data_IF_023006379426
#
_entry.id   IF_023006379426
#
_cell.length_a   1.000
_cell.length_b   1.000
_cell.length_c   1.000
_cell.angle_alpha   90.00
_cell.angle_beta   90.00
_cell.angle_gamma   90.00
#
_symmetry.space_group_name_H-M   'P 1'
#
loop_
_entity.id
_entity.type
_entity.pdbx_description
1 polymer ?
#
# COMPACT_ATOMS: atom_id res chain seq x y z
N UNK A 1 16.23 7.64 -6.16
CA UNK A 1 15.65 7.22 -4.87
C UNK A 1 15.62 8.42 -4.08
N UNK A 2 14.62 9.09 -3.59
CA UNK A 2 14.73 10.53 -2.49
C UNK A 2 14.17 10.23 -1.05
N UNK A 3 14.94 10.66 -0.19
CA UNK A 3 14.49 10.08 1.05
C UNK A 3 14.55 11.20 2.06
N UNK A 4 14.08 11.23 3.55
CA UNK A 4 14.24 12.00 4.70
C UNK A 4 14.41 11.67 5.47
N UNK A 5 15.42 11.92 6.34
CA UNK A 5 15.74 11.39 7.39
C UNK A 5 15.10 11.55 9.06
N UNK A 6 15.23 10.85 10.12
CA UNK A 6 14.32 11.06 10.77
C UNK A 6 12.72 10.18 10.86
N UNK A 7 12.02 9.83 9.18
CA UNK A 7 11.38 8.57 9.81
C UNK A 7 11.46 7.41 9.53
N UNK A 8 10.63 6.86 10.48
CA UNK A 8 10.71 5.43 10.95
C UNK A 8 9.51 4.30 10.86
N UNK A 9 9.55 3.35 11.19
CA UNK A 9 8.31 2.71 11.39
C UNK A 9 7.19 2.81 12.67
N UNK A 10 8.23 3.52 13.98
CA UNK A 10 7.69 4.15 14.87
C UNK A 10 6.57 5.22 14.68
N UNK A 11 7.48 6.25 13.28
CA UNK A 11 6.12 6.86 12.81
C UNK A 11 4.85 6.81 12.23
N UNK A 12 4.98 6.00 11.46
CA UNK A 12 3.93 4.87 10.73
C UNK A 12 3.01 4.46 11.46
N UNK A 13 3.79 3.60 12.69
CA UNK A 13 2.39 2.93 13.37
C UNK A 13 1.79 3.88 14.08
N UNK A 14 2.31 5.41 14.66
CA UNK A 14 1.62 6.63 15.23
C UNK A 14 0.58 7.16 14.22
N UNK A 15 0.75 7.09 13.08
CA UNK A 15 -0.09 7.96 12.23
C UNK A 15 -1.08 7.11 12.19
N UNK A 16 -1.08 5.65 11.60
CA UNK A 16 -2.44 4.78 11.22
C UNK A 16 -3.47 4.61 12.73
N UNK A 17 -2.24 4.46 14.29
CA UNK A 17 -3.12 4.59 15.10
C UNK A 17 -4.14 6.01 15.75
N UNK A 18 -3.44 7.34 15.09
CA UNK A 18 -4.81 8.11 15.54
C UNK A 18 -5.47 8.63 14.07
N UNK A 19 -6.04 10.31 14.09
CA UNK A 19 -6.86 10.61 13.77
C UNK A 19 -6.72 10.65 12.42
N UNK A 20 -5.25 10.83 11.49
CA UNK A 20 -4.97 11.05 10.54
C UNK A 20 -5.03 9.39 9.99
N UNK A 21 -4.98 8.38 10.40
CA UNK A 21 -4.91 6.87 9.82
C UNK A 21 -6.67 6.97 9.70
N UNK A 22 -7.47 7.23 10.45
CA UNK A 22 -8.79 7.17 10.71
C UNK A 22 -9.71 8.01 9.46
N UNK A 23 -9.41 9.29 8.92
CA UNK A 23 -9.26 10.34 7.80
C UNK A 23 -9.15 9.12 6.25
N UNK A 24 -7.61 8.61 6.47
CA UNK A 24 -7.23 7.78 5.13
C UNK A 24 -8.23 6.80 4.85
N UNK A 25 -8.75 5.95 6.21
CA UNK A 25 -9.90 4.78 6.47
C UNK A 25 -11.19 5.36 5.95
N UNK A 26 -11.50 6.61 5.64
CA UNK A 26 -12.74 7.13 5.51
C UNK A 26 -12.38 7.45 4.05
N UNK A 27 -11.51 8.60 3.36
CA UNK A 27 -11.11 8.67 2.07
C UNK A 27 -10.56 7.79 0.86
N UNK A 28 -10.25 6.44 1.85
CA UNK A 28 -9.85 5.08 1.01
C UNK A 28 -10.71 4.21 0.59
N UNK A 29 -11.49 4.79 2.23
CA UNK A 29 -11.96 2.95 2.20
C UNK A 29 -11.71 2.11 2.80
N UNK A 30 -11.99 0.80 2.90
CA UNK A 30 -11.75 -0.37 3.63
C UNK A 30 -10.24 -1.05 2.88
N UNK A 31 -10.19 -0.72 1.70
CA UNK A 31 -8.88 -1.12 0.81
C UNK A 31 -8.45 0.20 0.96
N UNK A 32 -7.47 0.51 1.73
CA UNK A 32 -6.65 2.02 2.19
C UNK A 32 -5.81 2.30 0.84
N UNK A 33 -5.95 2.27 -0.20
CA UNK A 33 -5.46 2.21 -1.52
C UNK A 33 -5.79 2.73 -2.42
N UNK A 34 -5.23 4.07 -3.36
CA UNK A 34 -5.86 4.50 -4.62
C UNK A 34 -6.19 3.46 -6.20
N UNK A 35 -7.66 3.75 -6.42
CA UNK A 35 -8.59 3.18 -6.86
C UNK A 35 -9.33 1.91 -6.36
N UNK A 36 -8.85 1.60 -5.18
CA UNK A 36 -9.97 0.39 -5.18
C UNK A 36 -10.35 -0.95 -4.90
N UNK A 37 -11.12 -1.60 -5.39
CA UNK A 37 -11.87 -2.64 -5.40
C UNK A 37 -11.35 -3.02 -6.94
N UNK A 38 -11.36 -1.31 -8.32
CA UNK A 38 -10.76 -2.04 -9.58
C UNK A 38 -9.36 -1.96 -9.62
N UNK A 39 -8.55 -1.61 -8.64
CA UNK A 39 -7.29 -1.55 -8.65
C UNK A 39 -7.03 -2.89 -8.43
N UNK A 40 -7.62 -3.08 -7.41
CA UNK A 40 -7.49 -4.65 -7.24
C UNK A 40 -7.73 -5.30 -7.65
N UNK A 41 -8.95 -5.72 -8.77
CA UNK A 41 -9.13 -6.73 -10.12
C UNK A 41 -8.36 -6.55 -11.15
N UNK A 42 -7.99 -5.54 -11.15
CA UNK A 42 -6.78 -5.02 -12.34
C UNK A 42 -5.49 -5.72 -11.88
N UNK A 43 -5.08 -5.50 -10.80
CA UNK A 43 -3.89 -6.31 -10.40
C UNK A 43 -3.80 -7.43 -10.31
N UNK A 44 -4.94 -8.24 -9.81
CA UNK A 44 -5.19 -9.49 -10.14
C UNK A 44 -4.82 -9.89 -11.35
N UNK A 45 -6.03 -10.02 -12.37
CA UNK A 45 -6.04 -10.39 -13.43
C UNK A 45 -4.62 -10.21 -13.84
N UNK A 46 -3.71 -9.04 -13.80
CA UNK A 46 -2.71 -9.08 -14.72
C UNK A 46 -1.82 -9.59 -14.00
N UNK A 47 -1.58 -9.77 -12.72
CA UNK A 47 -0.63 -11.05 -11.94
C UNK A 47 -0.99 -12.60 -11.73
N UNK A 48 -2.20 -12.74 -13.01
CA UNK A 48 -2.42 -14.19 -13.03
C UNK A 48 -3.10 -14.62 -11.64
N UNK A 49 -3.60 -13.89 -10.87
CA UNK A 49 -4.16 -14.40 -9.37
C UNK A 49 -4.96 -15.63 -9.82
N UNK A 50 -5.23 -16.48 -9.22
CA UNK A 50 -6.30 -17.45 -9.34
C UNK A 50 -6.71 -18.40 -8.49
N UNK A 51 -8.20 -18.87 -8.40
CA UNK A 51 -8.74 -19.90 -7.49
C UNK A 51 -7.74 -20.96 -6.94
N UNK A 52 -7.67 -20.97 -5.78
CA UNK A 52 -6.62 -22.43 -5.05
C UNK A 52 -5.39 -21.65 -4.37
N UNK A 53 -4.91 -20.63 -5.17
CA UNK A 53 -3.57 -19.98 -4.66
C UNK A 53 -3.61 -19.67 -3.49
N UNK A 54 -2.38 -19.54 -2.22
CA UNK A 54 -1.87 -19.42 -1.26
C UNK A 54 -1.07 -17.95 -1.26
N UNK A 55 -1.62 -17.42 -0.68
CA UNK A 55 -1.12 -15.86 -1.05
C UNK A 55 -0.49 -15.03 0.62
N UNK A 56 0.54 -13.94 0.59
CA UNK A 56 0.89 -13.62 1.16
C UNK A 56 0.78 -11.78 0.82
N UNK A 57 -0.10 -11.04 2.14
CA UNK A 57 -0.39 -9.90 1.92
C UNK A 57 0.90 -8.99 2.75
N UNK A 58 2.43 -8.40 1.90
CA UNK A 58 3.12 -7.48 2.96
C UNK A 58 2.68 -5.90 3.34
N UNK A 59 2.51 -5.24 4.73
CA UNK A 59 1.72 -3.99 4.67
C UNK A 59 0.30 -4.38 4.68
N UNK A 60 -0.09 -5.19 4.93
CA UNK A 60 -1.74 -5.69 4.75
C UNK A 60 -3.04 -4.65 4.97
N UNK A 61 -2.52 -3.88 6.18
CA UNK A 61 -3.37 -2.76 6.74
C UNK A 61 -4.44 -3.89 8.00
N UNK A 62 -5.58 -3.52 7.35
CA UNK A 62 -6.91 -4.25 7.85
C UNK A 62 -7.30 -5.60 6.98
N UNK A 63 -6.75 -5.78 6.49
CA UNK A 63 -6.80 -7.08 5.32
C UNK A 63 -8.13 -6.94 4.77
N UNK A 64 -8.53 -6.01 4.13
CA UNK A 64 -9.85 -5.65 3.00
C UNK A 64 -9.12 -6.34 1.72
N UNK A 65 -7.89 -6.15 1.19
CA UNK A 65 -7.61 -7.16 0.02
C UNK A 65 -7.33 -8.20 0.45
N UNK A 66 -7.03 -9.02 1.56
CA UNK A 66 -7.06 -10.48 1.79
C UNK A 66 -8.52 -10.94 1.44
N UNK A 67 -9.28 -10.48 2.20
CA UNK A 67 -10.60 -11.11 2.16
C UNK A 67 -11.53 -10.39 0.92
N UNK A 68 -11.37 -9.38 0.00
CA UNK A 68 -11.46 -9.50 -1.52
C UNK A 68 -10.80 -10.43 -2.43
N UNK A 69 -9.52 -11.14 -2.03
CA UNK A 69 -8.79 -12.17 -2.97
C UNK A 69 -9.29 -13.43 -2.37
N UNK A 70 -9.91 -13.58 -1.14
CA UNK A 70 -10.18 -14.70 -0.83
C UNK A 70 -11.83 -15.16 -1.31
N UNK A 71 -13.07 -13.91 -1.01
CA UNK A 71 -14.01 -13.53 -1.81
C UNK A 71 -14.48 -13.46 -3.31
N UNK A 72 -13.78 -13.11 -4.39
CA UNK A 72 -13.71 -12.63 -5.33
C UNK A 72 -12.66 -12.98 -6.27
N UNK A 73 -11.81 -14.26 -6.01
CA UNK A 73 -11.12 -14.47 -6.59
C UNK A 73 -10.81 -15.70 -6.27
N UNK A 74 -11.24 -16.47 -5.31
CA UNK A 74 -11.08 -18.06 -4.69
C UNK A 74 -9.95 -18.47 -4.33
N UNK A 75 -9.11 -17.22 -4.02
CA UNK A 75 -7.72 -17.40 -3.16
C UNK A 75 -8.30 -19.02 -1.89
N UNK A 76 -7.27 -20.10 -1.89
CA UNK A 76 -7.56 -20.90 -0.83
C UNK A 76 -7.19 -20.07 0.41
N UNK A 77 -6.36 -19.52 0.51
CA UNK A 77 -6.23 -18.42 2.08
C UNK A 77 -5.09 -17.38 2.24
N UNK A 78 -4.98 -16.28 2.65
CA UNK A 78 -4.16 -15.20 3.07
C UNK A 78 -3.60 -15.34 4.28
N UNK A 79 -1.95 -14.73 4.45
CA UNK A 79 -1.75 -14.45 5.46
C UNK A 79 -1.35 -12.94 5.36
N UNK A 80 -1.98 -12.30 6.12
CA UNK A 80 -1.26 -10.57 5.86
C UNK A 80 -0.34 -10.51 7.01
N UNK A 81 0.51 -9.45 6.78
CA UNK A 81 1.83 -9.10 8.31
C UNK A 81 1.34 -7.51 7.93
N UNK A 82 1.15 -6.98 9.73
CA UNK A 82 1.37 -5.61 9.24
C UNK A 82 1.87 -5.29 10.72
N UNK A 83 2.74 -4.47 10.92
CA UNK A 83 3.41 -3.57 12.15
C UNK A 83 2.61 -2.88 13.11
N UNK A 84 1.20 -3.03 12.80
CA UNK A 84 0.21 -1.70 13.72
C UNK A 84 -0.69 -2.39 14.14
N UNK A 85 -0.06 -2.80 15.45
CA UNK A 85 -1.27 -3.54 16.73
C UNK A 85 -2.35 -3.23 15.98
N UNK A 86 -2.91 -2.05 16.26
CA UNK A 86 -4.71 -1.65 16.17
C UNK A 86 -4.75 -1.31 15.60
N UNK A 87 -4.36 -2.25 13.54
CA UNK A 87 -5.06 -2.31 12.40
C UNK A 87 -4.85 -3.91 12.33
N UNK A 88 -3.81 -4.34 13.03
CA UNK A 88 -4.43 -6.14 13.06
C UNK A 88 -5.40 -6.69 13.50
N UNK A 89 -5.68 -5.87 14.27
CA UNK A 89 -6.56 -6.24 15.73
C UNK A 89 -7.83 -6.12 14.80
N UNK A 90 -8.18 -4.50 14.47
CA UNK A 90 -9.10 -4.21 13.80
C UNK A 90 -9.36 -5.29 12.16
N UNK A 91 -8.46 -5.78 11.48
CA UNK A 91 -8.27 -6.62 10.65
C UNK A 91 -8.86 -7.84 11.00
N UNK A 92 -8.55 -8.55 12.51
CA UNK A 92 -8.37 -9.70 12.85
C UNK A 92 -10.61 -9.74 12.72
N UNK A 93 -10.88 -8.75 13.67
CA UNK A 93 -12.56 -8.71 13.74
C UNK A 93 -13.11 -8.35 12.74
N UNK A 94 -13.04 -7.61 11.86
CA UNK A 94 -13.73 -7.70 10.28
C UNK A 94 -13.42 -9.10 9.77
N UNK A 95 -12.50 -9.48 9.69
CA UNK A 95 -12.40 -10.85 8.72
C UNK A 95 -13.33 -11.93 9.56
N UNK A 96 -13.70 -11.74 10.77
CA UNK A 96 -14.28 -12.73 11.85
C UNK A 96 -16.38 -12.47 11.46
N UNK A 97 -16.38 -11.14 11.62
CA UNK A 97 -17.80 -10.34 11.36
C UNK A 97 -18.18 -10.66 9.48
N UNK A 98 -17.21 -11.03 8.90
CA UNK A 98 -16.71 -11.39 7.39
C UNK A 98 -17.22 -12.94 7.51
N UNK A 99 -17.32 -14.04 8.21
CA UNK A 99 -16.86 -15.29 8.50
C UNK A 99 -15.83 -16.00 7.71
N UNK A 100 -14.82 -15.27 7.25
CA UNK A 100 -13.51 -15.91 6.83
C UNK A 100 -11.91 -15.71 7.36
N UNK A 101 -12.16 -16.21 8.91
CA UNK A 101 -10.96 -16.53 9.98
C UNK A 101 -10.45 -17.91 9.65
N UNK A 102 -11.14 -18.46 8.76
CA UNK A 102 -10.35 -20.47 8.66
C UNK A 102 -9.69 -19.97 7.07
N UNK A 103 -9.78 -18.78 6.69
CA UNK A 103 -8.95 -18.36 5.45
C UNK A 103 -7.97 -17.34 5.45
N UNK A 104 -8.34 -16.10 6.26
CA UNK A 104 -7.45 -15.03 6.80
C UNK A 104 -6.59 -15.07 7.36
N UNK A 105 -5.53 -14.65 7.75
CA UNK A 105 -4.94 -14.57 8.94
C UNK A 105 -3.69 -13.52 8.93
N UNK A 106 -3.76 -13.21 10.32
CA UNK A 106 -2.57 -11.84 10.74
C UNK A 106 -1.52 -12.33 11.53
N UNK A 107 -0.11 -11.81 10.69
CA UNK A 107 1.19 -11.73 11.74
C UNK A 107 1.16 -10.42 12.14
N UNK A 108 1.58 -9.89 13.49
CA UNK A 108 2.34 -8.86 13.90
C UNK A 108 3.35 -8.56 13.89
N UNK A 109 4.04 -8.45 12.82
CA UNK A 109 5.28 -8.24 12.42
C UNK A 109 6.30 -7.60 11.42
N UNK A 110 7.37 -6.79 11.45
CA UNK A 110 7.92 -6.16 10.60
C UNK A 110 7.99 -7.17 9.06
N UNK A 111 7.58 -6.25 7.66
CA UNK A 111 7.15 -6.76 6.52
C UNK A 111 8.60 -6.95 5.98
N UNK A 112 9.91 -6.49 6.75
CA UNK A 112 11.16 -7.04 6.51
C UNK A 112 11.50 -7.74 7.07
N UNK A 113 10.77 -8.53 8.13
CA UNK A 113 11.17 -9.76 8.74
C UNK A 113 10.00 -10.31 9.53
N UNK A 114 9.17 -11.33 8.38
CA UNK A 114 7.75 -11.57 8.60
C UNK A 114 7.63 -12.78 9.63
N UNK A 115 8.70 -13.38 9.58
CA UNK A 115 8.99 -15.06 10.55
C UNK A 115 8.10 -15.77 9.61
N UNK A 116 7.69 -15.79 8.54
CA UNK A 116 7.04 -16.50 7.53
C UNK A 116 7.92 -17.60 7.18
N UNK A 117 7.50 -19.01 6.82
CA UNK A 117 8.38 -19.73 6.17
C UNK A 117 8.76 -19.64 4.47
N UNK A 118 9.97 -19.67 4.29
CA UNK A 118 10.44 -19.81 2.77
C UNK A 118 9.50 -20.44 1.81
N UNK A 119 9.55 -19.97 0.92
CA UNK A 119 8.68 -21.03 -0.87
C UNK A 119 7.56 -21.21 0.14
N UNK A 120 6.62 -20.33 1.18
CA UNK A 120 5.44 -20.66 1.54
C UNK A 120 3.97 -20.36 0.62
N UNK A 121 4.45 -19.42 -0.02
CA UNK A 121 3.17 -18.47 -0.67
C UNK A 121 3.50 -18.73 -2.14
N UNK A 122 2.32 -18.81 -3.22
CA UNK A 122 2.55 -18.76 -4.53
C UNK A 122 2.00 -17.38 -5.26
N UNK A 123 2.31 -16.85 -4.19
CA UNK A 123 2.06 -14.82 -4.82
C UNK A 123 2.00 -14.57 -3.28
N UNK A 124 2.89 -12.64 -3.47
CA UNK A 124 3.16 -11.96 -2.83
C UNK A 124 2.04 -11.10 -3.21
N UNK A 125 1.43 -10.05 -2.55
CA UNK A 125 0.62 -9.13 -2.67
C UNK A 125 1.10 -7.70 -1.84
N UNK A 126 0.65 -6.47 -2.34
CA UNK A 126 0.47 -5.17 -1.24
C UNK A 126 0.06 -4.65 -2.58
N UNK A 127 -0.80 -3.22 -1.99
CA UNK A 127 -1.42 -2.43 -2.33
C UNK A 127 -0.93 -0.95 -2.31
N UNK A 128 -0.32 -0.03 -2.47
CA UNK A 128 0.41 1.40 -1.88
C UNK A 128 0.74 1.23 -0.53
N UNK A 129 1.79 0.75 -0.10
CA UNK A 129 1.99 0.13 1.38
C UNK A 129 3.49 0.10 1.31
N UNK A 130 4.56 -0.42 0.45
CA UNK A 130 5.86 -0.41 0.46
C UNK A 130 6.13 1.09 0.08
N UNK A 131 5.94 2.26 -0.07
CA UNK A 131 5.86 3.34 0.33
C UNK A 131 6.55 3.82 1.74
N UNK A 132 5.91 2.84 2.22
CA UNK A 132 6.07 3.50 3.98
C UNK A 132 6.97 2.89 5.03
N UNK A 133 7.55 1.45 3.83
CA UNK A 133 8.86 0.95 4.62
C UNK A 133 10.35 1.36 4.09
N UNK A 134 11.23 1.95 4.69
CA UNK A 134 12.38 2.36 5.25
C UNK A 134 13.60 1.51 4.20
N UNK A 135 13.44 -0.01 4.44
CA UNK A 135 14.26 -0.49 3.59
C UNK A 135 13.49 -1.47 2.55
N UNK A 136 13.59 -1.05 1.45
CA UNK A 136 13.00 -1.45 0.32
C UNK A 136 13.64 -2.52 -0.37
N UNK A 137 14.97 -3.02 0.05
CA UNK A 137 15.53 -3.82 -0.62
C UNK A 137 15.78 -5.26 0.35
N UNK A 138 15.71 -5.06 2.02
CA UNK A 138 15.09 -5.90 2.95
C UNK A 138 13.76 -6.16 2.71
N UNK A 139 12.28 -5.56 2.39
CA UNK A 139 11.34 -6.03 2.11
C UNK A 139 10.76 -6.89 0.68
N UNK A 140 12.18 -6.13 -0.39
CA UNK A 140 11.94 -7.13 -1.55
C UNK A 140 12.55 -8.51 -1.84
N UNK A 141 13.64 -8.66 -0.49
CA UNK A 141 14.28 -9.51 -0.38
C UNK A 141 13.64 -10.81 0.56
N UNK A 142 12.26 -10.22 1.64
CA UNK A 142 11.67 -11.14 2.08
C UNK A 142 10.41 -11.67 1.36
N UNK A 143 9.76 -10.57 0.47
CA UNK A 143 9.04 -11.44 -0.15
C UNK A 143 9.38 -12.10 -1.46
N UNK A 144 10.65 -11.90 -1.77
CA UNK A 144 11.19 -12.69 -2.85
C UNK A 144 11.43 -13.94 -1.79
N UNK A 145 11.81 -14.24 -0.51
CA UNK A 145 12.27 -15.65 0.16
C UNK A 145 10.55 -15.88 0.26
N UNK A 146 9.88 -15.18 0.59
CA UNK A 146 8.54 -16.32 0.66
C UNK A 146 7.87 -16.85 -0.02
N UNK A 147 7.96 -16.36 -1.52
CA UNK A 147 7.20 -16.66 -2.42
C UNK A 147 8.03 -17.70 -3.14
N UNK A 148 7.33 -19.06 -3.36
CA UNK A 148 7.64 -19.99 -4.38
C UNK A 148 8.41 -19.50 -5.48
N UNK A 149 9.53 -20.67 -5.94
CA UNK A 149 9.85 -20.82 -7.42
C UNK A 149 8.77 -21.11 -8.35
N UNK A 150 8.66 -19.83 -8.88
CA UNK A 150 7.68 -19.88 -10.11
C UNK A 150 6.77 -18.99 -9.51
N UNK A 151 6.37 -18.36 -8.37
CA UNK A 151 5.55 -17.64 -7.82
C UNK A 151 5.79 -16.05 -8.26
N UNK A 152 4.68 -15.49 -7.88
CA UNK A 152 4.59 -14.30 -8.61
C UNK A 152 4.79 -13.09 -7.25
N UNK A 153 5.30 -11.55 -7.45
CA UNK A 153 5.48 -10.45 -6.21
C UNK A 153 4.33 -9.82 -7.38
N UNK A 154 3.48 -8.92 -6.58
CA UNK A 154 2.10 -8.03 -7.32
C UNK A 154 1.98 -7.22 -6.26
N UNK A 155 2.07 -6.82 -6.95
CA UNK A 155 2.12 -4.91 -6.07
C UNK A 155 1.63 -3.58 -7.00
N UNK A 156 1.15 -2.80 -5.93
CA UNK A 156 0.97 -1.20 -6.54
C UNK A 156 1.82 -0.46 -5.54
N UNK A 157 2.55 0.92 -5.81
CA UNK A 157 3.32 1.54 -4.99
C UNK A 157 3.14 3.22 -5.40
N UNK A 158 3.24 3.55 -4.25
CA UNK A 158 3.74 5.32 -5.04
C UNK A 158 5.29 5.61 -5.07
N UNK A 159 5.37 6.09 -5.99
CA UNK A 159 6.66 6.36 -6.56
C UNK A 159 7.21 7.95 -7.19
N UNK A 160 8.14 7.75 -6.88
CA UNK A 160 9.12 9.32 -7.56
C UNK A 160 9.11 9.07 -9.16
N UNK A 161 7.81 10.25 -9.98
CA UNK A 161 7.52 10.08 -11.13
C UNK A 161 9.09 10.46 -12.14
N UNK A 162 8.45 10.52 -13.51
CA UNK A 162 9.91 10.79 -14.33
C UNK A 162 9.92 12.30 -14.66
N UNK A 163 9.31 13.37 -13.90
CA UNK A 163 9.53 14.28 -13.91
C UNK A 163 10.93 14.84 -12.76
N UNK A 164 10.81 14.13 -11.60
CA UNK A 164 11.40 13.95 -10.56
C UNK A 164 10.87 14.52 -9.40
N UNK A 165 11.18 15.01 -8.29
CA UNK A 165 10.88 15.71 -7.30
C UNK A 165 12.31 17.05 -7.25
N UNK A 166 12.19 18.03 -6.88
CA UNK A 166 13.14 19.10 -6.41
C UNK A 166 13.43 18.22 -4.60
N UNK A 167 14.36 18.47 -4.13
CA UNK A 167 14.70 18.40 -2.87
C UNK A 167 13.87 18.92 -1.65
N UNK A 168 13.26 20.11 -2.20
CA UNK A 168 12.10 20.90 -1.36
C UNK A 168 10.86 20.05 -1.70
N UNK A 169 10.46 19.68 -2.43
CA UNK A 169 9.51 18.69 -3.02
C UNK A 169 9.36 17.93 -2.17
N UNK A 170 10.59 16.99 -2.36
CA UNK A 170 10.75 15.63 -1.80
C UNK A 170 10.40 15.55 -0.28
N UNK A 171 10.86 16.77 0.55
CA UNK A 171 10.87 16.81 1.66
C UNK A 171 9.18 17.40 2.14
N UNK A 172 8.31 17.95 1.45
CA UNK A 172 7.49 18.16 1.64
C UNK A 172 6.57 17.23 1.07
N UNK A 173 6.65 16.15 0.16
CA UNK A 173 5.90 14.98 0.25
C UNK A 173 6.13 13.64 0.93
N UNK A 174 7.49 13.70 1.61
CA UNK A 174 7.62 12.33 2.40
C UNK A 174 7.24 12.84 3.66
N UNK A 175 7.57 13.90 4.04
CA UNK A 175 6.94 14.90 5.47
C UNK A 175 5.57 14.63 5.88
N UNK A 176 4.99 14.71 4.09
CA UNK A 176 3.43 15.12 4.35
C UNK A 176 2.49 13.28 4.52
N UNK A 177 3.56 12.69 3.86
CA UNK A 177 3.13 11.24 3.71
C UNK A 177 3.52 9.92 4.70
N UNK A 178 5.01 10.65 5.86
CA UNK A 178 5.68 9.95 6.49
C UNK A 178 6.01 9.00 5.98
N UNK A 179 6.49 8.98 4.80
CA UNK A 179 7.99 8.22 4.06
C UNK A 179 8.98 8.50 4.11
N UNK A 180 9.66 7.53 4.75
CA UNK A 180 11.16 7.50 4.68
C UNK A 180 11.97 7.65 3.30
N UNK A 181 11.27 7.31 2.48
CA UNK A 181 11.74 7.63 1.25
C UNK A 181 10.88 7.10 -0.05
N UNK A 182 11.16 7.52 -1.18
CA UNK A 182 10.53 7.08 -2.28
C UNK A 182 11.12 6.57 -3.37
N UNK A 183 10.99 5.31 -3.91
CA UNK A 183 11.80 5.14 -5.06
C UNK A 183 10.91 4.75 -6.39
N UNK A 184 11.78 4.76 -6.99
CA UNK A 184 11.21 5.52 -8.86
C UNK A 184 10.70 3.97 -9.59
N UNK A 185 9.93 3.45 -10.59
CA UNK A 185 10.01 2.64 -11.42
C UNK A 185 11.53 1.98 -11.55
N UNK A 186 12.14 2.44 -11.99
CA UNK A 186 13.54 1.35 -12.03
C UNK A 186 14.17 0.86 -11.35
N UNK A 187 14.03 1.50 -9.93
CA UNK A 187 14.57 1.32 -8.83
C UNK A 187 13.97 0.28 -8.80
N UNK A 188 12.80 0.27 -8.65
CA UNK A 188 11.98 -1.14 -8.15
C UNK A 188 12.37 -2.11 -8.72
N UNK A 189 12.10 -2.27 -10.30
CA UNK A 189 12.86 -3.30 -11.21
C UNK A 189 14.06 -3.67 -10.85
N UNK A 190 15.40 -3.06 -10.47
CA UNK A 190 16.43 -3.14 -10.26
C UNK A 190 16.47 -4.11 -8.97
N UNK A 191 15.68 -3.93 -8.01
CA UNK A 191 15.61 -4.48 -6.92
C UNK A 191 14.89 -5.80 -6.55
N UNK A 192 13.52 -5.71 -7.64
CA UNK A 192 13.16 -6.95 -7.86
C UNK A 192 13.98 -8.07 -8.57
N UNK A 193 14.78 -7.36 -9.68
CA UNK A 193 15.88 -8.42 -10.78
C UNK A 193 17.20 -8.87 -9.46
N UNK A 194 17.53 -8.18 -8.91
CA UNK A 194 18.36 -8.49 -7.63
C UNK A 194 18.32 -9.43 -6.73
N UNK A 195 17.32 -9.69 -6.53
CA UNK A 195 16.38 -10.57 -5.90
C UNK A 195 16.24 -12.18 -6.30
N UNK A 196 16.20 -12.27 -7.70
CA UNK A 196 15.98 -13.40 -8.55
C UNK A 196 15.21 -13.30 -9.21
N UNK A 197 14.17 -12.33 -9.18
CA UNK A 197 12.54 -12.23 -9.79
C UNK A 197 13.08 -11.68 -11.17
N UNK A 198 12.18 -12.02 -12.11
CA UNK A 198 11.92 -11.61 -13.79
C UNK A 198 10.65 -10.87 -13.49
N UNK A 199 10.84 -9.82 -13.75
CA UNK A 199 10.15 -7.99 -13.78
C UNK A 199 8.86 -8.61 -15.21
N UNK A 200 7.99 -8.63 -15.22
CA UNK A 200 6.89 -8.77 -16.06
C UNK A 200 6.57 -7.70 -16.35
N UNK A 201 6.40 -6.75 -15.41
CA UNK A 201 5.17 -5.62 -15.74
C UNK A 201 5.92 -4.46 -14.87
N UNK A 202 6.37 -3.17 -14.87
CA UNK A 202 6.95 -2.15 -14.35
C UNK A 202 6.42 -0.73 -14.49
N UNK A 203 5.24 -0.04 -14.44
CA UNK A 203 4.63 0.71 -15.12
C UNK A 203 3.72 1.66 -14.28
N UNK A 204 3.39 2.90 -14.91
CA UNK A 204 3.13 3.94 -14.36
C UNK A 204 1.42 3.42 -14.15
N UNK A 205 0.73 3.28 -13.75
CA UNK A 205 -0.91 2.85 -13.85
C UNK A 205 -2.03 4.37 -14.20
N UNK A 206 -0.94 5.37 -14.60
CA UNK A 206 -1.81 6.64 -14.82
C UNK A 206 -3.25 7.25 -13.73
N UNK A 207 -3.50 6.18 -12.50
CA UNK A 207 -4.17 6.77 -11.96
C UNK A 207 -4.17 8.16 -10.62
N UNK A 208 -2.89 7.93 -10.56
CA UNK A 208 -2.67 9.17 -9.60
C UNK A 208 -3.31 10.72 -9.52
N UNK A 209 -3.57 11.32 -10.53
CA UNK A 209 -4.05 12.50 -10.46
C UNK A 209 -5.42 12.88 -10.43
N UNK A 210 -5.92 12.05 -11.26
CA UNK A 210 -7.92 11.86 -11.28
C UNK A 210 -7.91 11.78 -10.15
N UNK A 211 -7.38 10.48 -9.31
CA UNK A 211 -7.84 9.95 -7.88
C UNK A 211 -7.86 11.25 -6.65
N UNK A 212 -6.29 11.72 -6.97
CA UNK A 212 -5.83 12.62 -6.27
C UNK A 212 -7.16 14.00 -5.67
N UNK A 213 -7.48 14.08 -7.20
CA UNK A 213 -8.91 15.32 -7.15
C UNK A 213 -10.03 14.07 -6.81
N UNK A 214 -10.39 13.48 -7.08
CA UNK A 214 -11.72 12.69 -6.54
C UNK A 214 -11.47 12.56 -5.34
N UNK A 215 -10.49 11.88 -4.58
CA UNK A 215 -10.64 12.71 -3.06
C UNK A 215 -10.45 13.75 -2.47
N UNK A 216 -10.27 14.42 -2.62
CA UNK A 216 -10.43 16.69 -2.38
C UNK A 216 -11.69 16.31 -2.88
N UNK A 217 -12.59 16.00 -3.76
CA UNK A 217 -13.91 16.02 -4.31
C UNK A 217 -14.90 15.51 -3.24
N UNK A 218 -14.52 13.99 -2.92
CA UNK A 218 -15.25 13.30 -2.15
C UNK A 218 -15.48 14.06 -0.90
N UNK A 219 -14.50 14.55 -0.29
CA UNK A 219 -14.61 15.09 1.39
C UNK A 219 -15.11 16.78 1.24
N UNK A 220 -14.91 17.35 0.07
CA UNK A 220 -15.18 18.90 0.20
C UNK A 220 -16.92 18.87 -0.43
N UNK A 221 -17.05 17.78 -0.84
CA UNK A 221 -18.75 17.83 -1.37
C UNK A 221 -19.71 17.27 -0.67
N UNK A 222 -19.27 16.12 -0.38
CA UNK A 222 -20.03 14.96 0.31
C UNK A 222 -19.21 14.19 1.79
N UNK A 223 -18.20 14.39 2.37
CA UNK A 223 -18.23 13.76 3.46
C UNK A 223 -17.49 14.82 4.15
N UNK A 224 -17.73 16.07 4.44
CA UNK A 224 -16.78 17.05 5.32
C UNK A 224 -17.31 16.57 6.77
N UNK A 225 -18.65 16.39 6.93
CA UNK A 225 -19.19 16.16 7.97
C UNK A 225 -18.18 14.90 8.73
N UNK A 226 -18.20 13.83 8.11
CA UNK A 226 -17.83 12.43 8.46
C UNK A 226 -16.25 12.71 8.87
N UNK A 227 -15.80 13.41 7.89
CA UNK A 227 -14.01 13.70 7.72
C UNK A 227 -13.90 14.67 9.45
N UNK A 228 -14.83 15.27 9.45
CA UNK A 228 -14.45 16.14 10.95
C UNK A 228 -14.58 15.46 12.01
N UNK A 229 -15.20 14.13 12.09
CA UNK A 229 -15.66 13.40 13.39
C UNK A 229 -13.64 12.74 13.73
N UNK A 230 -13.18 12.04 13.01
CA UNK A 230 -12.00 11.82 13.15
C UNK A 230 -10.81 13.05 13.88
N UNK A 231 -10.83 14.26 13.32
CA UNK A 231 -10.36 15.45 14.18
C UNK A 231 -10.99 16.07 14.82
N UNK A 232 -12.05 15.54 15.70
CA UNK A 232 -12.69 16.02 16.58
C UNK A 232 -13.53 17.59 16.22
N UNK A 233 -13.68 17.87 14.97
CA UNK A 233 -14.68 18.94 14.31
C UNK A 233 -13.87 19.81 14.22
N UNK A 234 -12.38 19.62 14.16
CA UNK A 234 -11.01 20.59 13.93
C UNK A 234 -11.44 21.06 12.47
N UNK A 235 -11.49 22.37 11.94
CA UNK A 235 -11.52 22.62 10.75
C UNK A 235 -10.24 23.06 10.03
N UNK A 236 -9.30 23.22 11.09
CA UNK A 236 -7.70 23.71 10.91
C UNK A 236 -7.32 22.30 10.46
N UNK A 237 -7.20 21.22 11.17
CA UNK A 237 -6.77 20.05 10.90
C UNK A 237 -7.07 19.30 9.39
N UNK A 238 -8.73 19.27 8.88
CA UNK A 238 -9.35 19.03 7.89
C UNK A 238 -8.65 19.88 6.63
N UNK A 239 -8.60 21.09 6.97
CA UNK A 239 -7.84 21.94 6.10
C UNK A 239 -6.79 21.71 5.55
N UNK A 240 -5.75 21.70 6.73
CA UNK A 240 -4.11 21.03 6.42
C UNK A 240 -4.17 19.33 5.77
N UNK A 241 -5.35 18.77 6.01
CA UNK A 241 -5.20 17.55 5.53
C UNK A 241 -5.78 17.74 3.85
N UNK A 242 -6.74 18.10 3.26
CA UNK A 242 -7.03 18.99 2.03
C UNK A 242 -5.84 19.48 1.17
N UNK A 243 -5.04 20.41 2.00
CA UNK A 243 -3.70 21.47 1.64
C UNK A 243 -3.04 19.93 1.29
N UNK A 244 -2.88 19.10 1.91
CA UNK A 244 -1.47 18.15 1.39
C UNK A 244 -2.03 17.49 0.11
N UNK A 245 -3.62 16.89 0.38
CA UNK A 245 -4.07 16.36 -1.47
C UNK A 245 -4.16 17.13 -2.07
N UNK A 246 -4.39 18.26 -2.30
CA UNK A 246 -4.28 19.17 -3.11
C UNK A 246 -2.53 19.12 -3.83
N UNK A 247 -1.71 19.68 -3.21
CA UNK A 247 -0.01 19.22 -3.68
C UNK A 247 -0.13 17.79 -3.91
N UNK A 248 -0.39 16.94 -3.25
CA UNK A 248 -0.23 15.23 -4.09
C UNK A 248 -0.69 15.61 -5.90
N UNK A 249 -2.33 15.93 -5.59
CA UNK A 249 -2.62 16.28 -7.11
C UNK A 249 -2.32 17.08 -7.64
N UNK A 250 -1.05 18.34 -7.14
CA UNK A 250 -0.87 19.11 -8.60
C UNK A 250 0.99 18.41 -8.53
N UNK A 251 1.51 17.90 -7.72
CA UNK A 251 3.09 17.17 -7.77
C UNK A 251 2.48 15.44 -8.91
N UNK A 252 1.30 14.86 -9.05
CA UNK A 252 0.99 13.80 -9.79
C UNK A 252 0.71 14.56 -11.58
N UNK A 253 -0.21 15.80 -11.51
CA UNK A 253 -0.26 16.32 -12.79
C UNK A 253 0.81 16.63 -13.61
N UNK A 254 1.75 16.86 -12.57
CA UNK A 254 2.98 17.52 -12.76
C UNK A 254 4.38 16.22 -13.46
N UNK A 255 4.02 14.76 -13.21
CA UNK A 255 4.53 13.96 -13.23
C UNK A 255 5.75 13.67 -12.14
N UNK A 256 5.69 14.41 -11.34
CA UNK A 256 6.35 14.44 -10.24
C UNK A 256 6.27 12.96 -9.09
N UNK A 257 5.02 12.91 -9.18
CA UNK A 257 4.90 11.66 -8.55
C UNK A 257 3.95 10.68 -9.21
N UNK A 258 3.85 9.53 -9.10
CA UNK A 258 3.31 8.61 -9.52
C UNK A 258 2.64 7.44 -8.72
N UNK A 259 1.24 6.82 -9.10
CA UNK A 259 1.07 5.11 -8.56
C UNK A 259 1.94 4.09 -9.51
N UNK A 260 2.63 3.20 -9.41
CA UNK A 260 3.28 2.56 -10.30
C UNK A 260 2.55 0.74 -9.80
N UNK A 261 2.86 -0.09 -10.56
CA UNK A 261 2.07 -1.42 -10.61
C UNK A 261 3.47 -2.24 -10.98
N UNK A 262 4.23 -3.09 -10.21
CA UNK A 262 4.39 -3.73 -10.42
C UNK A 262 4.09 -5.62 -10.68
N UNK A 263 4.82 -6.32 -11.47
CA UNK A 263 4.45 -7.62 -11.42
C UNK A 263 5.82 -8.74 -11.95
N UNK A 264 6.27 -9.07 -10.77
CA UNK A 264 7.70 -10.29 -10.82
C UNK A 264 7.24 -11.42 -11.08
N UNK A 265 8.05 -12.17 -11.65
CA UNK A 265 7.79 -13.88 -10.62
C UNK A 265 9.63 -14.35 -10.50
N UNK A 266 9.38 -14.76 -9.28
CA UNK A 266 10.79 -15.62 -8.77
C UNK A 266 11.17 -16.99 -10.08
N UNK A 267 12.42 -16.67 -10.67
CA UNK A 267 13.04 -18.26 -11.11
C UNK A 267 13.10 -19.04 -10.30
#
# INVERSE_FOLDING_TARGET
MKSLSGIGVADVVSVYSSAPGDLYSLVFGQQVHMGGMKASIDLADRAGIAAGMKGVDLCCCNGADMRFLVRFRGVASMVGVDVTEKIVERGRRLTEEEGLSDKVRFVLADACQSGLPSASADFIWSEDAWCYVPDKAKLIAEAARIVRPGGVIAFTDWVEGPAGLSDSEAQLFLGLMTFANVEDIPGYAKLLSGCGCEVRAAEDTGRFPRYAELYIDMVEMQLMYDALRPVGFRTDLLETFLKGFRLLAELARNGKIAQARFIARRK
#
